data_IF_890679298578
#
_entry.id   IF_890679298578
#
_cell.length_a   1.000
_cell.length_b   1.000
_cell.length_c   1.000
_cell.angle_alpha   90.00
_cell.angle_beta   90.00
_cell.angle_gamma   90.00
#
_symmetry.space_group_name_H-M   'P 1'
#
loop_
_entity.id
_entity.type
_entity.pdbx_description
1 polymer ?
#
# COMPACT_ATOMS: atom_id res chain seq x y z
N UNK A 1 27.56 -11.48 -1.82
CA UNK A 1 27.39 -12.49 -3.05
C UNK A 1 27.84 -13.30 -3.10
N UNK A 2 26.95 -14.85 -3.03
CA UNK A 2 27.91 -16.15 -2.94
C UNK A 2 26.85 -16.99 -4.06
N UNK A 3 27.53 -18.21 -4.23
CA UNK A 3 26.33 -19.39 -4.75
C UNK A 3 26.14 -20.31 -4.14
N UNK A 4 25.43 -20.99 -3.40
CA UNK A 4 25.61 -21.99 -2.78
C UNK A 4 25.14 -23.40 -3.20
N UNK A 5 25.35 -23.23 -4.35
CA UNK A 5 24.93 -24.44 -5.35
C UNK A 5 24.59 -24.07 -6.92
N UNK A 6 24.90 -24.96 -7.97
CA UNK A 6 24.88 -24.94 -9.26
C UNK A 6 23.58 -23.92 -9.28
N UNK A 7 23.55 -22.97 -10.09
CA UNK A 7 22.35 -21.80 -10.75
C UNK A 7 21.24 -21.11 -9.61
N UNK A 8 22.22 -21.09 -8.43
CA UNK A 8 21.70 -20.31 -7.05
C UNK A 8 22.27 -19.03 -6.95
N UNK A 9 21.91 -17.79 -6.44
CA UNK A 9 22.40 -17.17 -6.34
C UNK A 9 21.87 -16.24 -4.84
N UNK A 10 22.68 -16.10 -3.74
CA UNK A 10 22.16 -15.87 -2.60
C UNK A 10 22.70 -14.99 -1.49
N UNK A 11 22.36 -13.97 -1.07
CA UNK A 11 22.74 -12.88 -0.46
C UNK A 11 23.12 -13.62 1.47
N UNK A 12 24.13 -12.95 2.14
CA UNK A 12 24.49 -13.47 3.23
C UNK A 12 25.18 -12.48 4.07
N UNK A 13 24.48 -11.86 5.23
CA UNK A 13 25.29 -11.22 6.45
C UNK A 13 25.45 -12.04 7.37
N UNK A 14 26.71 -11.38 7.89
CA UNK A 14 27.17 -12.05 9.36
C UNK A 14 27.39 -14.14 8.78
N UNK A 15 27.60 -14.55 8.04
CA UNK A 15 28.09 -15.69 7.30
C UNK A 15 26.55 -16.61 7.17
N UNK A 16 25.27 -15.94 7.45
CA UNK A 16 23.74 -16.79 7.97
C UNK A 16 23.18 -15.98 6.04
N UNK A 17 22.90 -17.14 5.71
CA UNK A 17 22.15 -17.16 4.17
C UNK A 17 20.96 -15.75 4.65
N UNK A 18 20.54 -14.91 4.04
CA UNK A 18 19.59 -14.56 4.24
C UNK A 18 18.02 -14.03 3.22
N UNK A 19 18.59 -14.62 1.75
CA UNK A 19 17.80 -14.30 0.63
C UNK A 19 18.53 -15.18 -0.25
N UNK A 20 17.93 -15.64 -1.00
CA UNK A 20 18.57 -16.66 -2.21
C UNK A 20 17.62 -16.44 -3.11
N UNK A 21 18.22 -16.37 -4.66
CA UNK A 21 17.44 -16.51 -6.18
C UNK A 21 17.51 -17.81 -6.37
N UNK A 22 16.88 -18.95 -6.78
CA UNK A 22 16.65 -20.14 -6.90
C UNK A 22 16.82 -20.93 -8.38
N UNK A 23 17.07 -21.59 -8.88
CA UNK A 23 17.69 -21.92 -10.37
C UNK A 23 15.93 -21.87 -11.07
N UNK A 24 14.85 -22.10 -10.15
CA UNK A 24 13.44 -22.11 -11.26
C UNK A 24 12.91 -20.67 -10.91
N UNK A 25 13.94 -19.51 -10.68
CA UNK A 25 13.49 -18.01 -10.75
C UNK A 25 12.52 -18.03 -9.33
N UNK A 26 12.52 -18.25 -8.16
CA UNK A 26 12.06 -17.73 -7.08
C UNK A 26 12.77 -17.11 -5.96
N UNK A 27 12.56 -16.11 -5.84
CA UNK A 27 13.26 -15.46 -4.79
C UNK A 27 12.86 -15.77 -3.32
N UNK A 28 13.47 -16.85 -2.41
CA UNK A 28 13.30 -17.09 -1.03
C UNK A 28 14.20 -16.46 -0.07
N UNK A 29 13.29 -15.67 1.11
CA UNK A 29 13.70 -14.59 1.68
C UNK A 29 12.74 -14.69 2.82
N UNK A 30 12.99 -14.14 4.15
CA UNK A 30 12.20 -13.54 5.12
C UNK A 30 12.58 -11.87 4.92
N UNK A 31 10.95 -11.01 4.68
CA UNK A 31 11.09 -9.93 4.52
C UNK A 31 9.93 -9.03 5.13
N UNK A 32 10.37 -7.83 5.75
CA UNK A 32 8.86 -7.14 6.32
C UNK A 32 9.27 -6.08 5.15
N UNK A 33 7.44 -5.74 5.10
CA UNK A 33 7.20 -4.42 4.27
C UNK A 33 7.95 -3.06 5.13
N UNK A 34 8.40 -2.16 4.38
CA UNK A 34 8.20 -1.04 5.06
C UNK A 34 6.88 -0.07 5.14
N UNK A 35 6.84 0.02 6.89
CA UNK A 35 5.60 0.87 7.35
C UNK A 35 6.21 2.23 6.69
N UNK A 36 5.07 3.18 5.98
CA UNK A 36 5.80 4.92 5.71
C UNK A 36 4.34 5.33 6.75
N UNK A 37 4.69 6.14 7.58
CA UNK A 37 3.67 6.76 8.66
C UNK A 37 3.67 8.11 7.68
N UNK A 38 2.58 8.93 7.33
CA UNK A 38 2.00 9.88 6.85
C UNK A 38 1.09 11.01 7.58
N UNK A 39 1.31 10.37 9.10
CA UNK A 39 0.91 11.23 9.72
C UNK A 39 -0.82 12.04 9.46
N UNK A 40 -0.71 13.16 9.97
CA UNK A 40 -2.21 13.85 9.83
C UNK A 40 -2.79 14.31 8.64
N UNK A 41 -3.39 14.13 7.81
CA UNK A 41 -3.65 14.00 6.26
C UNK A 41 -3.92 15.29 6.31
N UNK A 42 -4.69 16.08 6.88
CA UNK A 42 -5.88 17.69 6.78
C UNK A 42 -6.31 17.29 5.24
N UNK A 43 -6.21 18.57 4.48
CA UNK A 43 -7.43 18.24 3.01
C UNK A 43 -6.86 17.65 2.43
N UNK A 44 -5.32 17.38 2.12
CA UNK A 44 -4.94 16.51 1.06
C UNK A 44 -3.01 15.67 1.49
N UNK A 45 -3.35 14.62 1.01
CA UNK A 45 -2.47 14.02 1.11
C UNK A 45 -1.52 13.17 -0.06
N UNK A 46 -0.02 13.37 0.12
CA UNK A 46 0.59 12.60 -1.29
C UNK A 46 0.96 11.22 -0.69
N UNK A 47 0.54 10.11 -0.99
CA UNK A 47 0.96 8.92 -1.10
C UNK A 47 2.42 8.67 -1.85
N UNK A 48 3.43 8.28 -1.87
CA UNK A 48 4.47 7.93 -2.58
C UNK A 48 4.98 6.61 -2.37
N UNK A 49 4.64 5.86 -3.63
CA UNK A 49 4.57 4.80 -3.69
C UNK A 49 6.04 4.41 -4.16
N UNK A 50 6.77 5.21 -4.22
CA UNK A 50 8.52 4.53 -4.34
C UNK A 50 8.92 4.89 -2.69
N UNK A 51 8.23 5.31 -2.16
CA UNK A 51 8.67 5.05 -0.35
C UNK A 51 8.47 3.52 0.31
N UNK A 52 7.46 3.21 -0.44
CA UNK A 52 6.89 1.78 0.38
C UNK A 52 5.86 0.96 0.08
N UNK A 53 5.13 0.45 0.36
CA UNK A 53 4.14 -0.67 -0.14
C UNK A 53 3.18 -0.49 1.29
N UNK A 54 3.40 -0.13 1.99
CA UNK A 54 2.31 -0.09 3.06
C UNK A 54 2.46 1.48 4.22
N UNK A 55 1.33 1.71 3.93
CA UNK A 55 1.50 3.59 4.86
C UNK A 55 0.24 3.44 5.48
N UNK A 56 0.66 4.45 6.40
CA UNK A 56 -0.39 4.81 7.95
C UNK A 56 -0.56 6.09 7.98
N UNK A 57 -2.13 6.03 7.69
CA UNK A 57 -2.47 8.10 8.02
C UNK A 57 -3.84 7.98 9.10
N UNK A 58 -3.59 9.21 9.78
CA UNK A 58 -4.54 9.75 10.71
C UNK A 58 -5.82 10.53 9.64
N UNK A 59 -6.60 10.51 9.32
CA UNK A 59 -7.91 11.58 8.74
C UNK A 59 -8.36 12.29 9.64
N UNK A 60 -7.79 14.01 9.29
CA UNK A 60 -8.01 14.78 10.50
C UNK A 60 -8.68 15.78 9.77
N UNK A 61 -9.02 15.08 8.25
CA UNK A 61 -10.24 16.47 7.46
C UNK A 61 -11.01 15.73 6.34
N UNK A 62 -11.57 16.29 5.57
CA UNK A 62 -12.13 15.73 4.76
C UNK A 62 -10.64 15.73 3.50
N UNK A 63 -10.24 14.41 3.01
CA UNK A 63 -8.78 14.56 2.67
C UNK A 63 -8.99 13.99 1.01
N UNK A 64 -7.87 14.23 0.07
CA UNK A 64 -7.84 13.44 -1.50
C UNK A 64 -6.38 13.54 -0.87
N UNK A 65 -6.63 12.02 -0.87
CA UNK A 65 -5.52 11.23 -1.40
C UNK A 65 -4.70 11.25 -2.70
N UNK A 66 -3.79 11.48 -2.83
CA UNK A 66 -2.89 11.61 -4.56
C UNK A 66 -1.61 10.45 -4.44
N UNK A 67 -2.05 9.56 -5.36
CA UNK A 67 -1.12 8.51 -5.55
C UNK A 67 0.04 8.63 -6.67
N UNK A 68 1.32 8.49 -5.91
CA UNK A 68 2.57 9.41 -6.86
C UNK A 68 3.28 8.37 -7.11
N UNK A 69 3.96 8.36 -8.56
CA UNK A 69 5.58 7.48 -8.51
C UNK A 69 5.35 6.22 -8.09
N UNK A 70 4.19 5.45 -9.02
CA UNK A 70 3.82 3.78 -9.50
C UNK A 70 5.17 3.73 -9.79
N UNK A 71 5.40 2.08 -10.00
CA UNK A 71 6.35 2.06 -10.62
C UNK A 71 6.86 2.23 -12.13
N UNK A 72 7.87 2.49 -12.61
CA UNK A 72 7.88 3.47 -13.82
C UNK A 72 7.69 2.31 -15.40
N UNK A 73 7.55 0.89 -14.76
CA UNK A 73 7.63 0.25 -15.71
C UNK A 73 5.97 -0.35 -16.14
N UNK A 74 5.16 0.46 -17.14
CA UNK A 74 4.12 -0.04 -17.43
C UNK A 74 3.68 -0.89 -17.52
N UNK A 75 4.25 -2.23 -17.84
CA UNK A 75 3.95 -4.07 -17.63
C UNK A 75 4.19 -4.39 -16.36
N UNK A 76 4.29 -3.86 -15.43
CA UNK A 76 4.37 -4.60 -13.70
C UNK A 76 3.39 -3.69 -13.28
N UNK A 77 2.84 -4.69 -12.41
CA UNK A 77 2.23 -4.66 -11.60
C UNK A 77 2.46 -3.95 -10.24
N UNK A 78 1.84 -3.32 -9.05
CA UNK A 78 1.83 -2.83 -8.10
C UNK A 78 1.18 -3.09 -6.77
N UNK A 79 1.28 -2.95 -5.15
CA UNK A 79 0.07 -3.20 -4.93
C UNK A 79 1.05 -2.47 -3.60
N UNK A 80 0.07 -1.65 -2.73
CA UNK A 80 0.06 -1.17 -1.42
C UNK A 80 -0.97 -1.20 -0.74
N UNK A 81 -0.60 -0.77 0.81
CA UNK A 81 -2.14 -1.09 2.09
C UNK A 81 -1.36 0.40 2.31
N UNK A 82 -3.15 0.94 3.02
CA UNK A 82 -3.16 2.06 3.90
C UNK A 82 -4.12 1.55 4.77
N UNK A 83 -3.19 2.14 6.05
CA UNK A 83 -4.16 1.97 7.05
C UNK A 83 -4.38 3.48 7.76
N UNK A 84 -5.82 3.70 7.50
CA UNK A 84 -6.49 4.68 7.60
C UNK A 84 -7.30 4.97 9.09
N UNK A 85 -7.05 5.29 9.86
CA UNK A 85 -7.20 6.00 11.02
C UNK A 85 -7.94 7.07 11.25
N UNK A 86 -9.48 7.33 11.52
CA UNK A 86 -9.88 8.52 11.87
C UNK A 86 -10.13 8.97 12.93
N UNK A 87 -10.09 10.40 13.01
CA UNK A 87 -9.76 11.23 14.03
C UNK A 87 -11.44 11.10 15.05
N UNK A 88 -11.02 11.99 16.21
CA UNK A 88 -11.82 12.02 16.59
C UNK A 88 -12.94 12.77 16.48
N UNK A 89 -13.17 13.03 14.89
CA UNK A 89 -14.42 13.74 14.34
C UNK A 89 -15.25 12.43 13.34
N UNK A 90 -16.16 12.65 13.17
CA UNK A 90 -16.87 11.59 13.05
C UNK A 90 -17.13 12.09 11.43
N UNK A 91 -17.19 11.29 10.49
CA UNK A 91 -18.19 11.85 9.32
C UNK A 91 -17.12 12.61 8.36
N UNK A 92 -16.04 12.43 8.48
CA UNK A 92 -14.71 12.81 7.47
C UNK A 92 -14.79 11.71 5.98
N UNK A 93 -14.58 12.72 5.13
CA UNK A 93 -14.84 11.87 3.66
C UNK A 93 -13.28 11.89 3.35
N UNK A 94 -13.23 10.67 1.98
CA UNK A 94 -12.21 10.38 1.29
C UNK A 94 -12.01 10.63 -0.04
N UNK A 95 -11.28 11.33 -0.80
CA UNK A 95 -11.18 11.47 -2.42
C UNK A 95 -10.10 10.75 -2.79
N UNK A 96 -9.78 10.45 -4.39
CA UNK A 96 -8.28 9.52 -4.76
C UNK A 96 -8.06 10.32 -5.84
N UNK A 97 -6.99 10.77 -5.75
CA UNK A 97 -6.32 11.18 -7.23
C UNK A 97 -5.00 10.74 -7.78
N UNK A 98 -4.79 11.04 -9.17
CA UNK A 98 -3.03 10.44 -9.29
C UNK A 98 -3.72 9.01 -10.20
N UNK A 99 -4.73 8.82 -11.10
CA UNK A 99 -4.86 7.47 -11.78
C UNK A 99 -6.35 7.38 -11.83
N UNK A 100 -7.02 6.69 -12.35
CA UNK A 100 -8.49 6.22 -12.91
C UNK A 100 -8.69 4.99 -11.48
N UNK A 101 -9.86 5.51 -10.54
CA UNK A 101 -9.77 4.49 -9.48
C UNK A 101 -11.21 3.81 -10.00
N UNK A 102 -11.03 2.12 -9.60
CA UNK A 102 -11.92 1.56 -9.92
C UNK A 102 -12.15 0.14 -8.36
N UNK A 103 -13.50 0.96 -7.98
CA UNK A 103 -13.63 -0.32 -6.74
C UNK A 103 -15.31 -1.00 -6.92
N UNK A 104 -15.22 -2.05 -6.07
CA UNK A 104 -16.18 -2.91 -6.13
C UNK A 104 -17.53 -2.20 -6.48
N UNK A 105 -18.64 -2.37 -7.23
CA UNK A 105 -19.82 -1.57 -7.22
C UNK A 105 -19.55 -0.12 -7.86
N UNK A 106 -18.68 0.12 -7.42
CA UNK A 106 -18.38 1.87 -8.19
C UNK A 106 -18.16 2.84 -7.29
N UNK A 107 -17.52 3.72 -7.15
CA UNK A 107 -16.82 4.47 -6.36
C UNK A 107 -18.44 5.03 -5.06
N UNK A 108 -19.22 5.22 -5.94
CA UNK A 108 -20.60 5.51 -4.78
C UNK A 108 -20.81 4.41 -3.78
N UNK A 109 -20.96 3.21 -4.28
CA UNK A 109 -21.50 1.82 -3.20
C UNK A 109 -20.07 1.91 -2.24
N UNK A 110 -18.89 1.69 -2.75
CA UNK A 110 -17.62 1.69 -1.53
C UNK A 110 -18.08 2.89 0.22
N UNK A 111 -18.49 2.00 1.14
CA UNK A 111 -18.57 2.89 2.15
C UNK A 111 -18.21 2.40 2.57
N UNK A 112 -16.75 3.61 3.39
CA UNK A 112 -16.00 3.17 4.57
C UNK A 112 -16.69 3.55 6.08
N UNK A 113 -15.90 3.47 6.64
CA UNK A 113 -16.44 3.80 8.39
C UNK A 113 -16.23 5.11 8.32
N UNK A 114 -17.36 5.72 9.11
CA UNK A 114 -17.50 7.34 9.37
C UNK A 114 -17.33 7.71 10.74
N UNK A 115 -17.23 6.10 11.98
CA UNK A 115 -17.06 6.58 13.52
C UNK A 115 -15.55 7.09 13.59
N UNK A 116 -15.88 7.74 14.62
CA UNK A 116 -14.28 8.40 15.13
C UNK A 116 -13.71 7.26 15.76
N UNK A 117 -12.63 7.70 15.96
CA UNK A 117 -11.07 6.09 16.19
C UNK A 117 -11.27 5.07 15.63
N UNK A 118 -12.09 4.77 14.52
CA UNK A 118 -12.31 3.65 13.58
C UNK A 118 -11.41 3.75 12.72
N UNK A 119 -10.33 2.49 12.58
CA UNK A 119 -9.63 1.89 11.28
C UNK A 119 -10.29 1.22 10.32
N UNK A 120 -9.86 1.66 9.30
CA UNK A 120 -10.25 1.06 7.63
C UNK A 120 -9.09 0.66 7.22
N UNK A 121 -8.79 -0.76 6.66
CA UNK A 121 -7.30 -0.82 6.11
C UNK A 121 -7.78 -1.11 4.45
N UNK A 122 -7.57 -0.15 3.98
CA UNK A 122 -7.30 -0.39 2.26
C UNK A 122 -6.08 -1.11 1.19
N UNK A 123 -6.68 -1.89 0.36
CA UNK A 123 -5.57 -2.41 -0.62
C UNK A 123 -5.89 -2.17 -1.54
N UNK A 124 -4.84 -1.57 -2.38
CA UNK A 124 -5.07 -1.08 -3.80
C UNK A 124 -3.62 -2.46 -5.03
N UNK A 125 -3.86 -1.99 -6.15
CA UNK A 125 -3.27 -2.84 -7.05
C UNK A 125 -3.84 -1.78 -8.23
N UNK A 126 -2.02 -2.15 -9.19
CA UNK A 126 -2.44 -1.12 -10.34
C UNK A 126 -1.85 -1.96 -11.21
N UNK A 127 -2.09 -2.52 -12.47
CA UNK A 127 -1.10 -3.34 -13.16
C UNK A 127 -0.55 -2.70 -14.52
N UNK A 128 -1.09 -1.45 -14.25
CA UNK A 128 -0.34 -0.18 -15.71
C UNK A 128 0.09 1.22 -15.54
N UNK A 129 1.39 0.88 -13.91
CA UNK A 129 2.13 2.03 -13.84
C UNK A 129 1.29 2.93 -13.19
N UNK A 130 0.14 2.80 -12.44
CA UNK A 130 -0.89 4.02 -11.99
C UNK A 130 -2.09 4.68 -12.41
N UNK A 131 -1.89 4.38 -13.88
CA UNK A 131 -3.27 4.89 -15.24
C UNK A 131 -4.67 4.02 -14.67
N UNK A 132 -4.70 3.08 -13.92
CA UNK A 132 -5.74 2.52 -12.99
C UNK A 132 -5.66 1.85 -11.92
N UNK A 133 -6.38 1.94 -10.81
CA UNK A 133 -6.47 1.23 -9.70
C UNK A 133 -7.41 0.44 -9.30
N UNK A 134 -7.18 -0.65 -8.62
CA UNK A 134 -8.37 -1.51 -8.46
C UNK A 134 -7.95 -1.99 -6.55
N UNK A 135 -9.30 -0.77 -6.20
CA UNK A 135 -9.47 -0.80 -4.82
C UNK A 135 -10.51 -1.35 -4.04
N UNK A 136 -9.90 -1.67 -2.71
CA UNK A 136 -10.73 -2.23 -1.70
C UNK A 136 -10.76 -1.73 -0.15
N UNK A 137 -11.94 -1.51 0.50
CA UNK A 137 -11.53 -2.00 2.01
C UNK A 137 -11.55 -3.37 2.54
N UNK A 138 -10.45 -3.91 2.71
CA UNK A 138 -10.02 -4.90 3.18
C UNK A 138 -10.50 -5.79 4.79
N UNK A 139 -10.16 -4.46 5.59
CA UNK A 139 -10.54 -4.74 6.92
C UNK A 139 -11.63 -3.17 7.41
N UNK A 140 -12.57 -3.36 8.15
CA UNK A 140 -13.35 -2.11 8.32
C UNK A 140 -14.11 -1.50 9.97
N UNK A 141 -13.91 -0.61 10.18
CA UNK A 141 -14.67 -0.47 11.65
C UNK A 141 -14.07 -1.17 12.88
N UNK A 142 -12.44 -1.50 12.58
CA UNK A 142 -11.91 -1.43 13.93
C UNK A 142 -11.61 -0.57 14.70
N UNK A 143 -12.27 -0.72 16.20
CA UNK A 143 -11.73 0.01 17.33
C UNK A 143 -11.10 -1.22 18.22
N UNK A 144 -10.39 -0.01 19.06
CA UNK A 144 -9.53 -0.44 20.21
C UNK A 144 -10.40 -0.83 20.99
#
# INVERSE_FOLDING_TARGET
LWSPAANTLALSTNGAEVARLTSAGYLEAVYSDEVVALGNSGTATTINLNQGNVFTATLTGNCTFTLASPNANSNRGSSFTLILTNDATAGRTVAWAGGAFRFPGGAATLSRTTTANAVDIWVFFTPNNGTTYYGNISMKNMLA
#
